data_IF_872586490955
#
_entry.id   IF_872586490955
#
_cell.length_a   1.000
_cell.length_b   1.000
_cell.length_c   1.000
_cell.angle_alpha   90.00
_cell.angle_beta   90.00
_cell.angle_gamma   90.00
#
_symmetry.space_group_name_H-M   'P 1'
#
loop_
_entity.id
_entity.type
_entity.pdbx_description
1 polymer ?
#
# COMPACT_ATOMS: atom_id res chain seq x y z
N UNK A 1 16.76 12.98 90.00
CA UNK A 1 16.70 12.19 89.27
C UNK A 1 15.94 11.96 87.87
N UNK A 2 16.60 11.83 87.00
CA UNK A 2 16.30 12.03 85.55
C UNK A 2 15.71 10.81 84.99
N UNK A 3 14.42 10.32 84.48
CA UNK A 3 14.23 9.47 83.56
C UNK A 3 14.15 10.07 82.12
N UNK A 4 15.08 9.35 80.88
CA UNK A 4 15.38 9.74 79.87
C UNK A 4 14.04 8.80 79.19
N UNK A 5 13.36 9.15 78.68
CA UNK A 5 12.50 8.64 77.71
C UNK A 5 12.84 8.25 76.09
N UNK A 6 13.84 7.25 75.93
CA UNK A 6 13.76 6.88 74.33
C UNK A 6 12.45 6.67 73.59
N UNK A 7 12.10 7.50 72.34
CA UNK A 7 11.02 7.09 71.56
C UNK A 7 11.94 6.58 70.38
N UNK A 8 11.61 4.77 70.00
CA UNK A 8 11.73 4.41 68.80
C UNK A 8 10.51 4.82 68.12
N UNK A 9 11.40 5.26 66.75
CA UNK A 9 10.88 5.47 65.33
C UNK A 9 11.01 4.70 64.92
N UNK A 10 9.65 4.00 64.51
CA UNK A 10 9.54 2.98 63.24
C UNK A 10 9.05 3.52 61.89
N UNK A 11 10.63 3.44 61.03
CA UNK A 11 10.69 3.37 59.68
C UNK A 11 9.86 2.32 58.91
N UNK A 12 8.30 2.88 58.75
CA UNK A 12 7.64 1.23 57.55
C UNK A 12 8.02 1.98 56.46
N UNK A 13 9.06 0.91 55.72
CA UNK A 13 9.73 1.13 54.12
C UNK A 13 8.44 0.29 53.68
N UNK A 14 7.81 1.37 52.80
CA UNK A 14 6.15 0.60 52.03
C UNK A 14 7.07 0.34 50.82
N UNK A 15 6.87 -1.02 50.53
CA UNK A 15 7.71 -1.91 49.36
C UNK A 15 6.63 -1.63 48.07
N UNK A 16 6.48 -0.94 47.01
CA UNK A 16 5.66 -0.71 46.20
C UNK A 16 6.14 -1.71 44.69
N UNK A 17 5.00 -2.93 45.16
CA UNK A 17 5.34 -3.90 43.90
C UNK A 17 4.77 -3.30 42.52
N UNK A 18 5.80 -2.74 41.91
CA UNK A 18 5.29 -2.73 40.20
C UNK A 18 4.79 -4.37 39.94
N UNK A 19 3.42 -4.38 39.69
CA UNK A 19 3.62 -5.61 39.12
C UNK A 19 3.67 -5.27 37.82
N UNK A 20 4.54 -5.63 37.15
CA UNK A 20 4.71 -5.90 35.21
C UNK A 20 3.68 -6.67 34.94
N UNK A 21 2.62 -6.07 34.36
CA UNK A 21 1.75 -6.49 33.67
C UNK A 21 2.14 -6.53 32.10
N UNK A 22 3.00 -8.61 32.07
CA UNK A 22 3.28 -8.95 30.67
C UNK A 22 1.85 -8.75 30.04
N UNK A 23 1.85 -7.74 28.83
CA UNK A 23 1.07 -8.42 27.96
C UNK A 23 0.96 -9.59 27.69
N UNK A 24 0.20 -10.08 27.21
CA UNK A 24 0.33 -11.36 26.59
C UNK A 24 0.77 -10.98 25.03
N UNK A 25 1.93 -11.62 24.62
CA UNK A 25 2.66 -11.58 22.93
C UNK A 25 0.85 -12.09 22.45
N UNK A 26 0.54 -10.72 21.61
CA UNK A 26 -0.24 -10.99 20.36
C UNK A 26 -0.04 -12.41 19.34
N UNK A 27 -0.87 -13.74 20.16
CA UNK A 27 -0.72 -14.25 19.45
C UNK A 27 -1.02 -14.31 17.31
N UNK A 28 -0.27 -14.04 16.80
CA UNK A 28 -0.25 -14.13 15.01
C UNK A 28 -1.44 -14.48 14.74
N UNK A 29 -3.12 -13.96 14.85
CA UNK A 29 -4.56 -14.36 14.28
C UNK A 29 -3.88 -15.34 13.52
N UNK A 30 -3.91 -16.74 13.09
CA UNK A 30 -4.47 -16.94 11.19
C UNK A 30 -5.46 -16.05 10.77
N UNK A 31 -4.32 -14.83 9.89
CA UNK A 31 -5.06 -14.14 9.05
C UNK A 31 -5.56 -14.94 7.72
N UNK A 32 -4.83 -16.22 7.71
CA UNK A 32 -5.42 -16.59 6.46
C UNK A 32 -6.94 -16.85 5.44
N UNK A 33 -7.47 -17.14 6.48
CA UNK A 33 -8.90 -16.84 5.81
C UNK A 33 -9.71 -15.62 6.20
N UNK A 34 -8.72 -14.66 6.72
CA UNK A 34 -9.44 -13.44 6.63
C UNK A 34 -9.10 -12.69 4.75
N UNK A 35 -9.67 -11.89 4.32
CA UNK A 35 -10.08 -11.47 3.17
C UNK A 35 -9.02 -9.96 3.05
N UNK A 36 -8.64 -9.63 1.76
CA UNK A 36 -7.28 -8.77 1.83
C UNK A 36 -7.96 -7.29 2.55
N UNK A 37 -9.59 -7.27 2.48
CA UNK A 37 -10.13 -5.57 3.29
C UNK A 37 -9.95 -5.86 4.40
N UNK A 38 -9.94 -7.24 5.36
CA UNK A 38 -10.16 -7.02 6.42
C UNK A 38 -8.32 -7.62 7.45
N UNK A 39 -7.21 -7.11 6.37
CA UNK A 39 -6.04 -7.28 6.80
C UNK A 39 -5.24 -5.64 6.87
N UNK A 40 -4.15 -5.46 7.41
CA UNK A 40 -3.18 -4.43 7.37
C UNK A 40 -1.92 -4.87 7.25
N UNK A 41 -1.37 -4.37 6.14
CA UNK A 41 0.52 -4.70 6.21
C UNK A 41 0.94 -3.37 6.07
N UNK A 42 2.49 -3.34 6.41
CA UNK A 42 3.46 -2.17 6.60
C UNK A 42 3.87 -2.60 5.19
N UNK A 43 4.39 -0.76 4.85
CA UNK A 43 5.11 -0.68 3.38
C UNK A 43 5.93 0.48 3.28
N UNK A 44 6.56 0.08 2.28
CA UNK A 44 7.90 1.63 1.81
C UNK A 44 7.07 2.69 1.22
N UNK A 45 7.26 3.58 1.85
CA UNK A 45 7.22 4.68 0.72
C UNK A 45 8.44 4.92 -0.18
N UNK A 46 8.47 5.57 -1.13
CA UNK A 46 9.12 5.17 -2.53
C UNK A 46 10.58 4.45 -2.75
N UNK A 47 10.16 3.16 -2.59
CA UNK A 47 10.58 2.04 -2.19
C UNK A 47 11.98 1.95 -3.15
N UNK A 48 11.38 2.34 -4.65
CA UNK A 48 12.36 2.12 -5.74
C UNK A 48 13.54 3.14 -5.97
N UNK A 49 13.41 4.49 -5.11
CA UNK A 49 14.26 5.06 -5.03
C UNK A 49 15.45 5.11 -3.53
N UNK A 50 14.88 4.36 -2.55
CA UNK A 50 15.94 3.81 -1.38
C UNK A 50 16.99 3.33 -1.55
N UNK A 51 17.77 3.57 -2.38
CA UNK A 51 19.18 2.67 -3.01
C UNK A 51 20.03 2.44 -2.06
N UNK A 52 20.13 3.55 -0.73
CA UNK A 52 20.99 3.65 0.44
C UNK A 52 20.66 2.71 0.98
N UNK A 53 19.56 2.31 2.07
CA UNK A 53 18.89 1.07 2.13
C UNK A 53 18.82 -0.36 1.11
N UNK A 54 18.30 -0.03 0.67
CA UNK A 54 18.01 -1.19 -0.69
C UNK A 54 18.45 -0.91 -2.05
N UNK A 55 19.89 -2.07 -2.08
CA UNK A 55 20.72 -1.63 -3.00
C UNK A 55 19.85 -2.44 -4.50
N UNK A 56 18.80 -3.04 -4.07
CA UNK A 56 18.37 -3.24 -5.12
C UNK A 56 16.56 -3.80 -4.79
N UNK A 57 15.50 -3.38 -5.93
CA UNK A 57 14.41 -3.65 -5.42
C UNK A 57 13.89 -4.91 -4.73
N UNK A 58 14.90 -5.93 -4.82
CA UNK A 58 14.46 -7.49 -3.79
C UNK A 58 14.90 -7.33 -2.76
N UNK A 59 16.23 -6.62 -2.17
CA UNK A 59 16.27 -5.80 -0.68
C UNK A 59 14.84 -5.59 -0.22
N UNK A 60 14.52 -4.75 -0.53
CA UNK A 60 13.37 -4.67 0.07
C UNK A 60 12.28 -5.35 0.24
N UNK A 61 12.05 -6.33 -0.81
CA UNK A 61 10.90 -7.05 -0.86
C UNK A 61 11.23 -8.37 0.27
N UNK A 62 12.98 -8.13 0.41
CA UNK A 62 13.43 -9.39 1.93
C UNK A 62 12.58 -9.01 2.75
N UNK A 63 12.71 -7.72 3.42
CA UNK A 63 11.85 -7.25 4.35
C UNK A 63 10.38 -8.06 4.69
N UNK A 64 9.70 -8.47 3.67
CA UNK A 64 8.55 -8.69 4.00
C UNK A 64 7.29 -7.75 3.74
N UNK A 65 7.90 -6.61 3.04
CA UNK A 65 6.89 -5.52 3.51
C UNK A 65 5.94 -5.80 2.29
N UNK A 66 4.41 -5.36 2.58
CA UNK A 66 2.91 -5.17 2.08
C UNK A 66 3.10 -4.33 0.93
N UNK A 67 4.07 -3.62 0.73
CA UNK A 67 3.52 -2.22 0.06
C UNK A 67 5.05 -2.11 -0.92
N UNK A 68 5.45 -1.40 -1.93
CA UNK A 68 6.64 -0.94 -2.94
C UNK A 68 5.24 -0.19 -3.31
N UNK A 69 6.07 1.20 -3.64
CA UNK A 69 5.80 2.27 -4.19
C UNK A 69 6.51 2.27 -5.62
N UNK A 70 6.50 3.15 -6.67
CA UNK A 70 6.50 3.40 -8.10
C UNK A 70 6.23 4.34 -8.50
N UNK A 71 7.39 5.29 -8.58
CA UNK A 71 6.88 6.82 -9.12
C UNK A 71 7.33 6.58 -10.77
N UNK A 72 6.28 6.67 -11.66
CA UNK A 72 5.94 6.22 -12.87
C UNK A 72 5.99 7.65 -14.04
N UNK A 73 6.63 7.92 -14.96
CA UNK A 73 6.50 9.19 -16.05
C UNK A 73 6.33 8.28 -17.44
N UNK A 74 5.48 8.54 -17.53
CA UNK A 74 4.95 8.47 -19.35
C UNK A 74 5.91 9.04 -20.13
N UNK A 75 7.22 8.45 -20.57
CA UNK A 75 8.43 9.42 -21.16
C UNK A 75 7.59 9.97 -22.81
N UNK A 76 8.06 10.69 -23.23
CA UNK A 76 6.98 11.51 -24.23
C UNK A 76 7.99 11.14 -26.29
N UNK A 77 8.87 10.98 -25.51
CA UNK A 77 10.27 10.62 -26.24
C UNK A 77 10.18 9.47 -26.70
N UNK A 78 10.51 8.43 -25.63
CA UNK A 78 10.75 7.06 -25.94
C UNK A 78 9.66 6.23 -26.20
N UNK A 79 8.38 6.90 -25.35
CA UNK A 79 7.27 5.87 -25.26
C UNK A 79 7.07 4.59 -24.42
N UNK A 80 8.37 4.88 -23.54
CA UNK A 80 8.78 3.93 -22.25
C UNK A 80 7.90 4.96 -21.18
N UNK A 81 7.30 3.69 -20.35
CA UNK A 81 7.48 3.97 -18.54
C UNK A 81 8.53 4.25 -17.55
N UNK A 82 9.53 5.43 -17.59
CA UNK A 82 10.54 5.34 -16.94
C UNK A 82 9.90 5.35 -15.36
N UNK A 83 10.96 5.13 -14.27
CA UNK A 83 10.56 4.84 -12.60
C UNK A 83 11.95 5.93 -11.98
N UNK A 84 11.40 6.98 -11.77
CA UNK A 84 12.28 8.25 -11.38
C UNK A 84 11.27 9.08 -10.24
N UNK A 85 11.57 9.71 -8.96
CA UNK A 85 11.17 10.57 -8.39
C UNK A 85 10.83 12.20 -9.11
N UNK A 86 12.10 12.47 -10.03
CA UNK A 86 12.33 13.48 -10.22
C UNK A 86 12.74 13.66 -11.91
N UNK A 87 12.83 12.75 -12.13
CA UNK A 87 13.76 12.84 -13.70
C UNK A 87 12.59 12.29 -14.90
N UNK A 88 11.79 13.17 -15.71
CA UNK A 88 10.72 12.54 -16.41
C UNK A 88 11.15 11.76 -17.50
N UNK A 89 12.51 11.86 -17.98
CA UNK A 89 13.42 11.71 -19.44
C UNK A 89 14.19 10.32 -18.94
N UNK A 90 14.20 9.88 -17.99
CA UNK A 90 15.33 8.38 -17.25
C UNK A 90 14.70 7.71 -16.14
N UNK A 91 15.03 6.45 -16.04
CA UNK A 91 15.03 5.88 -14.86
C UNK A 91 16.09 6.12 -13.95
N UNK A 92 15.95 6.65 -12.88
CA UNK A 92 16.72 6.69 -11.40
C UNK A 92 16.23 5.86 -10.12
N UNK A 93 16.28 4.42 -9.85
CA UNK A 93 15.46 3.75 -9.72
C UNK A 93 16.75 2.38 -8.94
N UNK A 94 16.41 1.50 -7.76
CA UNK A 94 17.02 0.10 -7.56
C UNK A 94 16.42 -1.19 -8.63
N UNK A 95 15.60 -0.76 -9.39
CA UNK A 95 14.91 -2.03 -10.36
C UNK A 95 16.51 -2.88 -11.02
N UNK A 96 16.32 -3.84 -11.46
CA UNK A 96 17.47 -4.60 -11.92
C UNK A 96 16.41 -5.28 -13.60
N UNK A 97 17.20 -5.66 -14.78
CA UNK A 97 16.80 -6.58 -15.56
C UNK A 97 16.52 -7.98 -15.25
N UNK A 98 16.36 -8.49 -13.86
CA UNK A 98 16.34 -10.16 -13.91
C UNK A 98 15.63 -10.88 -14.46
N UNK A 99 15.95 -11.72 -14.92
CA UNK A 99 15.23 -13.30 -15.67
C UNK A 99 15.17 -14.20 -14.58
N UNK A 100 15.96 -14.06 -13.75
CA UNK A 100 15.95 -15.88 -12.64
C UNK A 100 15.77 -14.71 -11.02
N UNK A 101 15.36 -15.28 -10.25
CA UNK A 101 16.04 -15.20 -8.72
C UNK A 101 17.00 -14.90 -8.40
N UNK A 102 18.08 -15.12 -9.22
CA UNK A 102 19.59 -15.28 -8.73
C UNK A 102 19.73 -13.64 -9.17
N UNK A 103 19.40 -13.34 -10.74
CA UNK A 103 19.58 -11.73 -10.63
C UNK A 103 19.23 -11.04 -10.11
N UNK A 104 17.59 -10.89 -9.09
CA UNK A 104 17.34 -10.07 -7.96
C UNK A 104 18.25 -9.03 -7.24
N UNK A 105 19.64 -9.35 -7.09
CA UNK A 105 20.43 -8.85 -6.38
C UNK A 105 21.75 -8.86 -6.63
N UNK A 106 21.86 -8.45 -8.35
CA UNK A 106 22.46 -8.30 -9.20
C UNK A 106 22.62 -7.23 -10.59
N UNK A 107 23.23 -6.92 -11.27
CA UNK A 107 23.38 -6.12 -12.28
C UNK A 107 23.11 -4.75 -12.24
N UNK A 108 22.73 -3.73 -13.49
CA UNK A 108 22.64 -2.60 -13.32
C UNK A 108 21.33 -2.37 -12.84
N UNK A 109 21.57 -1.37 -12.00
CA UNK A 109 19.69 -0.75 -11.79
C UNK A 109 19.20 0.49 -12.70
N UNK A 110 18.57 1.04 -12.19
CA UNK A 110 17.91 2.62 -13.24
C UNK A 110 16.69 2.14 -14.62
N UNK A 111 16.41 0.75 -14.49
CA UNK A 111 15.60 0.11 -15.23
C UNK A 111 14.22 0.94 -15.39
N UNK A 112 13.39 0.65 -16.44
CA UNK A 112 12.17 1.01 -16.70
C UNK A 112 11.17 -0.14 -15.90
N UNK A 113 10.07 0.85 -16.04
CA UNK A 113 8.89 -0.42 -15.09
C UNK A 113 8.28 -1.38 -15.54
N UNK A 114 8.34 -1.91 -16.71
CA UNK A 114 8.83 -2.88 -17.23
C UNK A 114 9.74 -4.30 -16.68
N UNK A 115 10.54 -4.13 -16.24
CA UNK A 115 11.93 -4.27 -15.69
C UNK A 115 11.42 -4.47 -13.87
N UNK A 116 10.87 -3.06 -13.47
CA UNK A 116 10.67 -3.63 -12.13
C UNK A 116 9.46 -4.03 -11.58
N UNK A 117 8.80 -4.21 -12.82
CA UNK A 117 7.15 -5.57 -12.44
C UNK A 117 7.95 -6.62 -13.10
N UNK A 118 9.11 -6.57 -13.82
CA UNK A 118 9.23 -8.29 -13.66
C UNK A 118 9.95 -8.75 -12.46
N UNK A 119 10.87 -8.16 -12.05
CA UNK A 119 11.86 -7.86 -10.49
C UNK A 119 10.13 -8.43 -9.60
N UNK A 120 9.48 -7.75 -9.67
CA UNK A 120 8.74 -8.16 -8.36
C UNK A 120 7.81 -9.38 -8.55
N UNK A 121 7.45 -9.73 -10.12
CA UNK A 121 6.81 -11.15 -10.47
C UNK A 121 7.93 -12.01 -10.34
N UNK A 122 8.78 -12.17 -10.34
CA UNK A 122 10.33 -12.95 -9.91
C UNK A 122 10.39 -13.30 -8.89
N UNK A 123 10.23 -12.23 -8.33
CA UNK A 123 10.58 -12.21 -6.44
C UNK A 123 9.14 -13.17 -5.88
N UNK A 124 8.20 -12.53 -6.14
CA UNK A 124 6.65 -13.52 -5.87
C UNK A 124 7.09 -14.71 -6.05
N UNK A 125 7.13 -15.24 -7.35
CA UNK A 125 7.49 -16.49 -7.37
C UNK A 125 8.27 -17.59 -7.15
N UNK A 126 9.38 -16.98 -6.35
CA UNK A 126 10.46 -17.17 -5.56
C UNK A 126 9.97 -17.37 -3.75
N UNK A 127 8.77 -16.45 -3.82
CA UNK A 127 8.43 -16.30 -2.43
C UNK A 127 6.84 -16.43 -2.39
N UNK A 128 6.50 -17.95 -2.64
CA UNK A 128 4.73 -17.85 -2.81
C UNK A 128 4.21 -17.82 -1.43
N UNK A 129 4.36 -18.13 -0.22
CA UNK A 129 3.81 -18.25 0.49
C UNK A 129 4.08 -16.75 1.45
N UNK A 130 4.30 -15.68 0.85
CA UNK A 130 4.01 -14.26 1.29
C UNK A 130 2.45 -13.81 1.12
N UNK A 131 2.74 -12.45 2.50
CA UNK A 131 1.71 -12.11 2.44
C UNK A 131 1.25 -11.48 0.92
N UNK A 132 0.18 -10.83 0.19
CA UNK A 132 -0.21 -10.12 -1.03
C UNK A 132 0.69 -8.83 -1.17
N UNK A 133 1.51 -8.77 -2.23
CA UNK A 133 1.95 -7.20 -2.28
C UNK A 133 0.63 -6.54 -3.12
N UNK A 134 1.11 -4.77 -2.60
CA UNK A 134 0.46 -4.10 -3.23
C UNK A 134 1.81 -3.59 -3.77
N UNK A 135 1.14 -2.92 -5.32
CA UNK A 135 2.54 -1.94 -6.04
C UNK A 135 1.85 -0.92 -6.06
N UNK A 136 1.88 -0.01 -5.57
CA UNK A 136 1.55 1.31 -5.64
C UNK A 136 2.61 2.37 -6.68
N UNK A 137 1.82 2.68 -7.93
CA UNK A 137 1.96 3.69 -9.35
C UNK A 137 1.76 4.94 -8.84
N UNK A 138 2.67 5.69 -8.50
CA UNK A 138 2.67 7.30 -9.17
C UNK A 138 2.80 7.29 -10.00
N UNK A 139 1.41 8.06 -10.87
CA UNK A 139 1.65 8.64 -12.39
C UNK A 139 2.00 9.58 -12.20
N UNK A 140 3.21 10.23 -12.78
CA UNK A 140 3.27 11.19 -12.37
C UNK A 140 3.30 12.42 -12.92
N UNK A 141 2.62 12.05 -14.47
CA UNK A 141 2.58 13.36 -15.61
C UNK A 141 0.93 12.52 -16.13
N UNK A 142 0.78 11.49 -16.13
CA UNK A 142 -0.87 10.82 -16.49
C UNK A 142 -0.49 9.82 -17.30
N UNK A 143 -1.84 9.59 -18.40
CA UNK A 143 -1.78 9.18 -19.36
C UNK A 143 -1.38 10.09 -20.34
N UNK A 144 -0.60 9.31 -21.86
CA UNK A 144 -0.83 10.36 -22.43
C UNK A 144 -1.41 9.31 -24.24
N UNK A 145 -2.50 9.97 -24.63
CA UNK A 145 -3.22 9.06 -25.43
C UNK A 145 -2.77 9.11 -26.62
N UNK A 146 -1.50 10.26 -26.78
CA UNK A 146 -1.23 11.04 -28.40
C UNK A 146 -0.12 10.04 -28.72
N UNK A 147 0.69 9.23 -27.44
CA UNK A 147 1.69 8.16 -28.02
C UNK A 147 1.56 6.40 -27.79
N UNK A 148 0.16 6.77 -27.75
CA UNK A 148 -0.80 5.48 -27.40
C UNK A 148 -0.39 4.94 -25.73
N UNK A 149 -0.24 5.97 -24.78
CA UNK A 149 0.37 5.24 -23.43
C UNK A 149 -1.00 5.84 -22.88
N UNK A 150 -2.09 4.82 -23.14
CA UNK A 150 -3.28 4.61 -22.59
C UNK A 150 -3.80 4.17 -21.45
N UNK A 151 -5.11 4.27 -20.62
CA UNK A 151 -5.65 2.92 -20.01
C UNK A 151 -4.92 1.28 -20.39
N UNK A 152 -5.41 1.13 -21.98
CA UNK A 152 -5.47 -0.15 -22.70
C UNK A 152 -4.18 -0.95 -22.75
N UNK A 153 -3.20 -0.06 -23.37
CA UNK A 153 -1.81 0.12 -23.37
C UNK A 153 -1.36 -0.59 -22.00
N UNK A 154 -1.62 0.73 -20.87
CA UNK A 154 -1.22 -0.13 -19.62
C UNK A 154 -1.48 -1.42 -19.00
N UNK A 155 -3.07 -1.46 -19.04
CA UNK A 155 -3.49 -2.91 -18.90
C UNK A 155 -2.44 -4.32 -19.82
N UNK A 156 -2.24 -4.00 -20.94
CA UNK A 156 -1.74 -4.69 -21.56
C UNK A 156 -0.29 -5.24 -21.14
N UNK A 157 0.46 -3.83 -20.42
CA UNK A 157 1.80 -3.99 -20.08
C UNK A 157 2.04 -4.18 -18.66
N UNK A 158 1.27 -3.69 -18.10
CA UNK A 158 1.08 -5.08 -16.52
C UNK A 158 0.52 -5.95 -16.75
N UNK A 159 -0.09 -6.44 -17.45
CA UNK A 159 -0.50 -8.08 -17.04
C UNK A 159 0.89 -8.77 -17.98
N UNK A 160 1.18 -8.12 -19.20
CA UNK A 160 2.61 -8.77 -19.68
C UNK A 160 4.00 -9.59 -18.86
N UNK A 161 3.90 -8.23 -17.89
CA UNK A 161 4.97 -8.79 -16.77
C UNK A 161 4.98 -8.93 -15.75
N UNK A 162 3.49 -9.10 -14.81
CA UNK A 162 3.08 -9.19 -13.75
C UNK A 162 2.45 -10.64 -13.83
N UNK A 163 2.04 -11.11 -14.91
CA UNK A 163 1.49 -12.31 -15.27
C UNK A 163 0.21 -12.86 -14.24
N UNK A 164 0.84 -14.42 -14.12
CA UNK A 164 -0.10 -14.94 -12.84
C UNK A 164 -0.18 -14.24 -11.83
N UNK A 165 0.75 -13.90 -11.32
CA UNK A 165 0.75 -13.34 -9.70
C UNK A 165 0.33 -12.12 -9.96
N UNK A 166 -0.31 -11.43 -10.57
CA UNK A 166 -1.66 -10.33 -10.74
C UNK A 166 -3.05 -10.78 -10.29
N UNK A 167 -3.81 -9.59 -9.07
CA UNK A 167 -5.08 -9.82 -8.82
C UNK A 167 -5.35 -9.00 -9.46
N UNK A 168 -6.74 -9.17 -10.32
CA UNK A 168 -7.13 -8.17 -10.99
C UNK A 168 -8.64 -7.15 -10.30
N UNK A 169 -9.01 -6.43 -11.14
CA UNK A 169 -10.34 -5.86 -10.86
C UNK A 169 -11.29 -6.79 -11.44
N UNK A 170 -10.82 -7.76 -12.66
CA UNK A 170 -11.98 -8.97 -12.80
C UNK A 170 -11.90 -10.32 -11.79
N UNK A 171 -10.95 -10.31 -11.27
CA UNK A 171 -10.86 -11.49 -10.52
C UNK A 171 -12.11 -10.52 -8.28
N UNK A 172 -11.74 -9.53 -8.52
CA UNK A 172 -12.63 -8.89 -7.58
C UNK A 172 -14.10 -8.81 -7.68
N UNK A 173 -14.49 -8.76 -9.32
CA UNK A 173 -15.97 -8.44 -9.68
C UNK A 173 -16.60 -10.05 -10.09
N UNK A 174 -15.24 -11.36 -9.70
CA UNK A 174 -16.01 -12.72 -10.17
C UNK A 174 -16.55 -12.90 -8.63
N UNK A 175 -17.59 -13.85 -8.69
CA UNK A 175 -18.53 -14.38 -7.56
C UNK A 175 -17.92 -15.84 -7.15
N UNK A 176 -18.18 -16.32 -6.70
CA UNK A 176 -17.51 -18.00 -6.32
C UNK A 176 -18.59 -19.07 -7.21
N UNK A 177 -19.76 -18.27 -7.58
CA UNK A 177 -20.08 -18.94 -8.75
C UNK A 177 -20.21 -18.36 -10.33
N UNK A 178 -18.96 -17.84 -10.40
CA UNK A 178 -18.24 -17.50 -11.64
C UNK A 178 -19.59 -16.34 -12.62
N UNK A 179 -20.54 -15.98 -11.85
CA UNK A 179 -21.24 -14.74 -12.29
C UNK A 179 -20.23 -13.52 -11.04
N UNK A 180 -20.85 -12.17 -11.72
CA UNK A 180 -19.94 -11.18 -11.87
C UNK A 180 -20.96 -9.70 -11.40
N UNK A 181 -20.64 -9.50 -10.13
CA UNK A 181 -20.91 -7.63 -9.95
C UNK A 181 -21.03 -7.17 -10.69
N UNK A 182 -21.98 -6.13 -10.61
CA UNK A 182 -22.16 -4.76 -11.76
C UNK A 182 -20.93 -4.22 -11.68
N UNK A 183 -20.48 -3.64 -10.21
CA UNK A 183 -19.07 -2.83 -10.41
C UNK A 183 -18.99 -3.02 -8.89
N UNK A 184 -16.89 -2.64 -9.16
CA UNK A 184 -15.92 -2.79 -7.90
C UNK A 184 -16.84 -2.36 -6.78
N UNK A 185 -17.75 -1.39 -6.06
CA UNK A 185 -18.22 -0.90 -5.23
C UNK A 185 -19.40 -1.70 -4.66
N UNK A 186 -19.87 -2.50 -5.78
CA UNK A 186 -21.07 -3.77 -4.95
C UNK A 186 -20.12 -4.80 -4.54
N UNK A 187 -18.64 -5.09 -5.16
CA UNK A 187 -18.25 -6.26 -5.10
C UNK A 187 -17.34 -6.19 -3.62
N UNK A 188 -16.73 -4.93 -3.20
CA UNK A 188 -16.10 -4.68 -2.35
C UNK A 188 -17.35 -4.60 -0.98
N UNK A 189 -18.30 -4.16 -1.20
CA UNK A 189 -19.70 -4.05 0.14
C UNK A 189 -19.73 -5.43 0.06
N UNK A 190 -19.87 -6.05 -0.40
CA UNK A 190 -20.24 -8.11 -0.40
C UNK A 190 -18.84 -8.65 0.70
N UNK A 191 -17.37 -7.44 0.57
CA UNK A 191 -16.58 -8.42 1.18
C UNK A 191 -15.95 -9.65 -0.16
N UNK A 192 -16.03 -9.43 -1.76
CA UNK A 192 -15.81 -10.20 -2.33
C UNK A 192 -14.22 -10.51 -2.39
N UNK A 193 -12.99 -9.84 -1.68
CA UNK A 193 -12.07 -9.67 -1.84
C UNK A 193 -11.27 -11.28 -1.81
N UNK A 194 -10.80 -11.50 -2.33
CA UNK A 194 -9.83 -13.05 -1.88
C UNK A 194 -9.59 -13.21 -0.62
N UNK A 195 -9.40 -14.12 -0.39
CA UNK A 195 -8.98 -14.26 1.11
C UNK A 195 -7.41 -14.10 1.01
N UNK A 196 -6.66 -13.59 1.96
CA UNK A 196 -5.03 -13.50 1.65
C UNK A 196 -4.29 -14.51 1.96
N UNK A 197 -4.65 -15.97 2.40
CA UNK A 197 -3.65 -17.28 2.13
C UNK A 197 -3.87 -17.39 0.40
N UNK A 198 -5.24 -16.91 -0.37
CA UNK A 198 -5.27 -17.33 -1.49
C UNK A 198 -4.81 -16.47 -2.20
N UNK A 199 -4.30 -15.38 -1.83
CA UNK A 199 -3.41 -14.22 -2.52
C UNK A 199 -1.87 -14.07 -2.12
N UNK A 200 -1.48 -15.31 -1.44
CA UNK A 200 0.05 -15.40 -1.73
C UNK A 200 0.21 -15.46 -2.37
N UNK A 201 1.68 -14.57 -2.78
CA UNK A 201 2.49 -14.97 -4.42
C UNK A 201 1.85 -13.72 -4.74
N UNK A 202 0.57 -13.03 -5.09
CA UNK A 202 0.19 -12.39 -5.51
C UNK A 202 0.49 -10.62 -5.14
N UNK A 203 0.23 -10.32 -6.42
CA UNK A 203 0.79 -8.49 -6.57
C UNK A 203 -1.36 -8.01 -6.86
N UNK A 204 -1.71 -7.09 -5.65
CA UNK A 204 -2.84 -5.83 -6.63
C UNK A 204 -1.73 -5.03 -6.90
N UNK A 205 -2.14 -4.01 -7.84
CA UNK A 205 -1.49 -2.91 -8.41
C UNK A 205 -3.00 -1.65 -8.32
N UNK A 206 -2.28 -0.99 -7.90
CA UNK A 206 -2.76 0.29 -7.67
C UNK A 206 -2.43 1.54 -8.90
N UNK A 207 -3.11 2.46 -9.24
CA UNK A 207 -2.67 3.78 -10.21
C UNK A 207 -2.95 4.90 -9.19
N UNK A 208 -2.40 6.15 -9.02
CA UNK A 208 -2.66 6.79 -8.21
C UNK A 208 -2.03 8.52 -9.02
N UNK A 209 -3.20 9.39 -9.15
CA UNK A 209 -2.42 10.77 -9.42
C UNK A 209 -1.94 11.05 -8.95
N UNK A 210 -0.14 11.70 -9.46
CA UNK A 210 1.27 12.11 -9.49
C UNK A 210 0.83 13.53 -9.06
N UNK A 211 2.07 13.90 -8.37
CA UNK A 211 2.22 15.08 -7.96
C UNK A 211 2.29 16.26 -9.13
N UNK A 212 2.91 16.27 -10.12
CA UNK A 212 3.19 16.75 -11.30
C UNK A 212 1.95 16.55 -12.32
N UNK A 213 1.17 15.58 -12.25
CA UNK A 213 -0.32 15.32 -12.61
C UNK A 213 -1.53 16.44 -11.97
N UNK A 214 -1.01 16.60 -10.83
CA UNK A 214 -2.05 17.41 -9.64
C UNK A 214 -2.00 18.67 -10.10
N UNK A 215 -0.43 19.03 -10.24
CA UNK A 215 -0.22 20.76 -10.51
C UNK A 215 -0.53 21.18 -12.32
N UNK A 216 -0.53 20.26 -12.79
CA UNK A 216 -0.77 21.03 -14.55
C UNK A 216 -1.97 20.52 -15.06
N UNK A 217 -2.75 19.90 -14.36
CA UNK A 217 -3.67 18.96 -15.21
C UNK A 217 -5.19 18.90 -14.09
N UNK A 218 -6.41 19.33 -14.48
CA UNK A 218 -7.80 19.50 -14.03
C UNK A 218 -8.04 18.04 -13.46
N UNK A 219 -8.81 18.27 -12.06
CA UNK A 219 -8.61 16.49 -11.51
C UNK A 219 -9.56 15.71 -12.32
N UNK A 220 -10.67 15.89 -13.16
CA UNK A 220 -11.22 15.35 -14.11
C UNK A 220 -10.76 14.90 -15.02
N UNK A 221 -9.33 15.15 -15.15
CA UNK A 221 -8.43 14.00 -16.40
C UNK A 221 -6.92 13.66 -15.84
N UNK A 222 -7.16 13.49 -14.49
CA UNK A 222 -6.09 12.93 -13.39
C UNK A 222 -6.32 10.98 -13.91
N UNK A 223 -5.68 10.60 -13.62
CA UNK A 223 -4.95 9.11 -14.08
C UNK A 223 -6.33 8.19 -13.64
N UNK A 224 -6.90 8.41 -12.48
CA UNK A 224 -7.64 7.63 -11.59
C UNK A 224 -8.52 7.53 -12.34
N UNK A 225 -9.44 9.05 -12.47
CA UNK A 225 -10.59 9.47 -13.21
C UNK A 225 -10.48 8.76 -14.97
N UNK A 226 -9.59 8.97 -15.59
CA UNK A 226 -9.76 8.65 -16.42
C UNK A 226 -9.33 6.85 -17.06
N UNK A 227 -8.84 5.99 -15.92
CA UNK A 227 -9.12 5.04 -15.44
C UNK A 227 -10.26 4.03 -14.96
N UNK A 228 -10.70 4.70 -14.24
CA UNK A 228 -12.01 4.91 -14.15
C UNK A 228 -13.19 4.60 -14.81
N UNK A 229 -12.99 5.61 -15.85
CA UNK A 229 -13.97 5.51 -16.88
C UNK A 229 -13.37 4.34 -17.73
N UNK A 230 -12.08 4.43 -18.13
CA UNK A 230 -11.86 2.77 -19.30
C UNK A 230 -12.44 1.85 -18.02
N UNK A 231 -12.37 1.49 -16.58
CA UNK A 231 -12.94 0.27 -16.14
C UNK A 231 -14.70 -0.36 -16.25
N UNK A 232 -14.88 1.08 -16.68
CA UNK A 232 -16.89 1.18 -16.79
C UNK A 232 -17.14 0.70 -18.14
N UNK A 233 -15.67 1.33 -18.97
CA UNK A 233 -16.51 1.05 -20.85
C UNK A 233 -16.31 -0.47 -21.09
N UNK A 234 -15.03 -1.22 -20.36
CA UNK A 234 -14.78 -2.50 -20.15
C UNK A 234 -15.67 -3.15 -19.34
N UNK A 235 -16.39 -2.94 -18.57
CA UNK A 235 -17.70 -3.55 -18.01
C UNK A 235 -18.62 -3.38 -18.97
N UNK A 236 -19.08 -2.55 -19.79
CA UNK A 236 -20.30 -2.16 -20.13
C UNK A 236 -19.81 -3.28 -21.62
N UNK A 237 -18.54 -3.29 -22.27
CA UNK A 237 -18.46 -4.24 -23.26
C UNK A 237 -18.14 -5.96 -23.09
N UNK A 238 -18.25 -6.01 -21.92
CA UNK A 238 -18.30 -7.64 -21.21
C UNK A 238 -16.65 -7.44 -21.04
N UNK A 239 -15.73 -6.73 -21.22
CA UNK A 239 -14.29 -7.18 -21.72
C UNK A 239 -13.07 -7.04 -20.29
N UNK A 240 -14.24 -6.94 -19.04
CA UNK A 240 -13.44 -6.48 -17.90
C UNK A 240 -11.82 -7.17 -17.47
N UNK A 241 -12.12 -8.16 -17.78
CA UNK A 241 -10.72 -9.24 -18.08
C UNK A 241 -9.59 -8.86 -18.90
N UNK A 242 -10.12 -7.33 -19.57
CA UNK A 242 -8.74 -6.74 -19.74
C UNK A 242 -7.72 -5.78 -18.67
N UNK A 243 -8.89 -5.59 -17.61
CA UNK A 243 -8.20 -4.34 -16.65
C UNK A 243 -6.91 -5.16 -15.72
N UNK A 244 -6.19 -4.56 -15.43
CA UNK A 244 -4.79 -4.67 -14.81
C UNK A 244 -4.85 -4.31 -13.34
N UNK A 245 -5.35 -3.07 -13.28
CA UNK A 245 -5.23 -2.01 -11.68
C UNK A 245 -6.44 -1.71 -10.94
N UNK A 246 -6.04 -1.05 -10.11
CA UNK A 246 -6.80 -0.27 -9.87
C UNK A 246 -6.83 1.20 -9.51
N UNK A 247 -8.07 1.62 -9.69
CA UNK A 247 -7.74 3.41 -9.34
C UNK A 247 -7.86 3.71 -8.26
N UNK A 248 -7.09 4.45 -7.52
CA UNK A 248 -7.02 5.29 -6.33
C UNK A 248 -7.21 6.58 -6.38
N UNK A 249 -8.34 7.02 -4.92
CA UNK A 249 -8.68 8.35 -4.90
C UNK A 249 -8.19 9.01 -3.85
N UNK A 250 -7.50 9.49 -3.90
CA UNK A 250 -6.52 10.76 -3.08
C UNK A 250 -7.32 11.22 -2.05
N UNK A 251 -7.12 11.57 -0.74
CA UNK A 251 -7.24 12.63 0.12
C UNK A 251 -8.90 11.62 0.34
N UNK A 252 -8.23 10.90 1.69
CA UNK A 252 -8.81 9.44 1.88
C UNK A 252 -8.86 10.13 3.57
N UNK A 253 -10.36 11.00 4.00
CA UNK A 253 -10.43 11.26 4.83
C UNK A 253 -12.07 11.33 5.56
N UNK A 254 -12.63 11.91 6.77
CA UNK A 254 -13.75 11.69 7.07
C UNK A 254 -15.31 11.74 6.27
N UNK A 255 -15.28 12.25 5.00
CA UNK A 255 -16.09 12.24 4.17
C UNK A 255 -15.30 10.88 2.57
N UNK A 256 -16.65 10.83 2.03
CA UNK A 256 -16.38 9.88 0.66
C UNK A 256 -15.13 10.85 -0.19
N UNK A 257 -14.34 10.57 -0.78
CA UNK A 257 -13.47 11.59 -1.41
C UNK A 257 -14.07 11.59 -3.03
N UNK A 258 -14.48 10.65 -3.60
CA UNK A 258 -15.37 10.42 -4.70
C UNK A 258 -15.84 12.01 -5.11
N UNK A 259 -16.42 11.89 -3.91
CA UNK A 259 -17.10 13.29 -4.32
C UNK A 259 -16.88 14.71 -5.01
N UNK A 260 -15.66 14.62 -5.52
CA UNK A 260 -14.73 15.55 -5.97
C UNK A 260 -15.09 15.61 -7.48
N UNK A 261 -15.25 13.74 -7.81
CA UNK A 261 -15.87 13.92 -9.27
C UNK A 261 -16.74 13.87 -9.27
N UNK A 262 -17.50 15.21 -10.57
CA UNK A 262 -18.79 15.60 -10.79
C UNK A 262 -19.48 14.49 -11.92
N UNK A 263 -19.13 13.30 -12.50
CA UNK A 263 -19.56 12.11 -12.80
C UNK A 263 -19.45 11.13 -11.57
N UNK A 264 -20.82 11.35 -11.49
CA UNK A 264 -21.31 10.43 -10.12
C UNK A 264 -21.10 8.86 -10.43
N UNK A 265 -21.05 8.71 -11.94
CA UNK A 265 -21.26 7.02 -12.17
C UNK A 265 -20.05 6.74 -12.36
N UNK A 266 -18.83 7.25 -11.97
CA UNK A 266 -17.74 6.60 -11.85
C UNK A 266 -17.16 6.25 -10.46
N UNK A 267 -18.25 6.80 -9.52
CA UNK A 267 -17.98 6.51 -7.95
C UNK A 267 -17.76 4.98 -7.51
N UNK A 268 -18.79 4.15 -8.51
CA UNK A 268 -18.85 2.84 -8.42
C UNK A 268 -17.89 2.26 -8.72
N UNK A 269 -16.65 2.61 -9.38
CA UNK A 269 -15.42 1.82 -10.14
C UNK A 269 -14.23 2.18 -9.04
N UNK A 270 -13.82 3.05 -8.27
CA UNK A 270 -13.37 3.30 -6.92
C UNK A 270 -13.41 2.44 -5.79
N UNK A 271 -12.57 1.91 -5.54
CA UNK A 271 -12.78 1.31 -4.09
C UNK A 271 -11.51 1.28 -3.30
N UNK A 272 -10.19 1.75 -3.81
CA UNK A 272 -9.16 1.87 -3.03
C UNK A 272 -8.68 3.46 -3.12
N UNK A 273 -8.55 4.24 -1.95
CA UNK A 273 -8.56 5.04 -1.74
C UNK A 273 -6.53 5.64 -0.79
N UNK A 274 -6.12 6.85 -1.27
CA UNK A 274 -4.88 7.00 -0.69
C UNK A 274 -4.80 8.13 0.43
N UNK A 275 -4.52 8.37 1.77
CA UNK A 275 -4.16 9.85 2.42
C UNK A 275 -2.65 9.61 2.80
N UNK A 276 -2.94 10.90 3.39
CA UNK A 276 -1.57 10.73 4.62
C UNK A 276 -2.59 10.98 5.53
N UNK A 277 -1.38 9.89 6.64
CA UNK A 277 -1.40 9.17 8.02
C UNK A 277 -1.91 10.18 9.08
N UNK A 278 -1.58 11.33 8.80
CA UNK A 278 -2.45 12.33 9.95
C UNK A 278 -3.37 12.92 9.76
N UNK A 279 -3.75 12.85 8.62
CA UNK A 279 -4.98 13.43 8.19
C UNK A 279 -5.71 12.77 8.05
N UNK A 280 -5.58 10.95 7.94
CA UNK A 280 -6.63 9.93 8.16
C UNK A 280 -6.73 9.91 9.70
N UNK A 281 -6.73 9.94 10.06
CA UNK A 281 -6.28 9.69 12.44
C UNK A 281 -7.20 11.29 12.61
N UNK A 282 -6.29 12.55 12.27
CA UNK A 282 -7.11 14.08 12.41
C UNK A 282 -8.52 13.53 12.11
N UNK A 283 -9.02 13.92 10.98
CA UNK A 283 -10.48 14.17 10.03
C UNK A 283 -11.33 12.65 10.30
N UNK A 284 -11.06 12.29 10.66
CA UNK A 284 -11.95 10.66 11.08
C UNK A 284 -13.38 10.14 11.22
N UNK A 285 -13.56 9.65 10.19
CA UNK A 285 -14.72 8.73 10.00
C UNK A 285 -13.59 7.70 9.12
N UNK A 286 -13.05 7.31 9.41
CA UNK A 286 -12.25 5.85 8.99
C UNK A 286 -12.86 4.75 8.65
N UNK A 287 -13.67 4.40 9.84
CA UNK A 287 -14.99 3.39 9.61
C UNK A 287 -15.75 3.34 8.39
N UNK A 288 -15.72 4.27 7.77
CA UNK A 288 -17.20 4.03 6.36
C UNK A 288 -15.71 3.39 5.30
N UNK A 289 -14.85 3.29 5.47
CA UNK A 289 -13.78 2.42 4.50
C UNK A 289 -13.64 1.17 5.05
N UNK A 290 -13.59 0.89 6.12
CA UNK A 290 -13.69 -0.17 6.85
C UNK A 290 -14.77 -0.79 6.76
N UNK A 291 -15.97 -0.42 6.78
CA UNK A 291 -17.59 -1.29 7.12
C UNK A 291 -17.76 -1.35 5.10
N UNK A 292 -17.05 -0.63 4.38
CA UNK A 292 -17.34 -0.81 2.48
C UNK A 292 -16.55 -1.86 2.48
N UNK A 293 -15.57 -2.31 3.76
CA UNK A 293 -14.19 -3.26 2.54
C UNK A 293 -13.63 -2.18 1.67
N UNK A 294 -13.45 -1.35 1.48
CA UNK A 294 -12.56 -0.91 0.34
C UNK A 294 -11.09 -0.76 1.44
N UNK A 295 -9.79 -0.88 0.09
CA UNK A 295 -8.48 -1.00 0.28
C UNK A 295 -8.39 0.27 0.72
N UNK A 296 -7.04 1.09 1.74
CA UNK A 296 -6.54 2.28 1.70
C UNK A 296 -4.84 1.93 2.27
N UNK A 297 -4.77 3.20 1.53
CA UNK A 297 -3.44 3.16 1.73
C UNK A 297 -3.35 4.59 2.27
N UNK A 298 -2.20 4.44 3.25
CA UNK A 298 -2.14 5.52 4.65
C UNK A 298 -0.48 5.81 4.77
N UNK A 299 -0.35 6.73 3.99
CA UNK A 299 1.30 6.90 3.74
C UNK A 299 1.90 8.41 5.26
N UNK A 300 3.08 8.27 5.26
CA UNK A 300 3.62 9.01 6.16
C UNK A 300 3.20 8.46 7.77
N UNK A 301 3.19 7.69 7.51
CA UNK A 301 2.67 6.70 9.55
C UNK A 301 3.61 8.12 10.28
N UNK A 302 4.71 7.83 10.28
CA UNK A 302 5.59 8.85 11.51
C UNK A 302 4.75 10.36 11.57
N UNK A 303 3.89 10.84 10.85
CA UNK A 303 3.73 12.38 10.84
C UNK A 303 2.64 12.44 12.26
N UNK A 304 1.27 11.18 12.27
CA UNK A 304 0.87 11.44 13.20
C UNK A 304 0.97 11.64 14.58
N UNK A 305 0.08 12.38 15.01
CA UNK A 305 0.35 13.04 16.58
C UNK A 305 0.02 12.10 17.43
N UNK A 306 1.19 12.13 18.59
CA UNK A 306 2.62 12.61 18.63
C UNK A 306 3.38 12.12 17.31
N UNK A 307 4.37 13.12 16.48
CA UNK A 307 4.72 12.68 15.11
C UNK A 307 6.34 11.80 16.33
N UNK A 308 6.40 10.72 15.25
CA UNK A 308 7.83 9.69 15.68
C UNK A 308 9.24 10.36 14.95
N UNK A 309 10.10 10.13 14.76
CA UNK A 309 10.92 10.48 13.68
C UNK A 309 10.75 9.44 12.50
N UNK A 310 10.88 10.22 11.46
CA UNK A 310 10.72 9.85 10.19
C UNK A 310 11.59 8.76 9.37
N UNK A 311 12.64 8.62 10.06
CA UNK A 311 13.92 7.79 9.72
C UNK A 311 14.56 6.54 10.89
N UNK A 312 13.97 7.12 12.05
CA UNK A 312 15.05 6.20 13.49
C UNK A 312 14.17 6.53 14.55
N UNK A 313 12.70 5.77 14.59
CA UNK A 313 12.22 5.50 15.74
C UNK A 313 12.62 4.42 16.47
N UNK A 314 11.96 4.31 17.80
CA UNK A 314 12.43 2.60 18.17
C UNK A 314 11.40 2.03 17.93
N UNK A 315 11.68 0.22 17.42
CA UNK A 315 10.63 -0.59 17.13
C UNK A 315 9.41 -0.41 17.94
N UNK A 316 9.56 -0.40 19.27
CA UNK A 316 8.36 -0.30 19.93
C UNK A 316 7.66 0.99 19.87
N UNK A 317 8.16 2.07 19.43
CA UNK A 317 6.82 2.83 19.06
C UNK A 317 6.27 2.86 17.81
N UNK A 318 6.83 2.25 16.77
CA UNK A 318 7.29 1.98 15.79
C UNK A 318 5.63 1.27 15.20
N UNK A 319 6.19 0.20 15.92
CA UNK A 319 4.99 -1.17 16.09
C UNK A 319 3.41 -0.59 16.82
N UNK A 320 3.51 0.27 18.04
CA UNK A 320 2.35 1.13 18.50
C UNK A 320 1.94 1.98 17.13
N UNK A 321 3.08 3.32 16.66
CA UNK A 321 1.68 3.77 15.07
C UNK A 321 1.49 2.40 14.10
N UNK A 322 2.10 1.56 13.76
CA UNK A 322 1.07 0.84 12.81
C UNK A 322 0.11 -0.17 13.49
N UNK A 323 0.19 -0.50 14.66
CA UNK A 323 -0.85 -1.31 15.20
C UNK A 323 -2.42 0.03 15.53
N UNK A 324 -1.75 1.24 15.53
CA UNK A 324 -3.22 2.17 15.90
C UNK A 324 -3.41 2.53 14.31
N UNK A 325 -2.86 2.55 13.25
CA UNK A 325 -3.84 2.70 12.08
C UNK A 325 -4.13 1.60 11.86
N UNK A 326 -3.61 0.60 11.80
CA UNK A 326 -4.57 -0.89 11.83
C UNK A 326 -6.19 -0.61 12.29
N UNK A 327 -5.73 -0.92 13.44
CA UNK A 327 -7.24 -0.02 14.33
C UNK A 327 -7.73 0.75 14.32
N UNK A 328 -7.18 1.52 13.13
CA UNK A 328 -8.09 2.86 12.32
C UNK A 328 -8.67 2.45 11.16
N UNK A 329 -8.49 1.23 11.13
CA UNK A 329 -9.05 0.63 9.38
C UNK A 329 -7.75 1.01 8.40
N UNK A 330 -6.32 1.57 8.56
CA UNK A 330 -5.58 1.06 7.31
C UNK A 330 -5.71 0.20 6.86
N UNK A 331 -5.87 -0.19 5.60
CA UNK A 331 -5.18 -1.49 4.65
C UNK A 331 -3.72 -1.86 5.00
N UNK A 332 -3.16 -0.68 4.45
CA UNK A 332 -1.93 -0.52 3.92
C UNK A 332 -1.06 0.74 4.98
N UNK A 333 0.12 0.29 5.38
CA UNK A 333 1.04 1.36 6.39
C UNK A 333 2.04 1.79 5.75
N UNK A 334 2.00 3.06 5.22
CA UNK A 334 3.20 3.45 4.15
C UNK A 334 4.04 4.07 5.07
N UNK A 335 5.44 3.71 5.13
CA UNK A 335 6.17 4.90 5.98
C UNK A 335 8.05 4.81 5.26
N UNK A 336 8.31 6.12 5.89
CA UNK A 336 10.01 5.85 5.66
C UNK A 336 10.78 4.90 6.54
N UNK A 337 10.57 4.07 7.53
CA UNK A 337 11.07 3.54 8.37
C UNK A 337 12.14 1.97 8.11
N UNK A 338 13.34 2.65 6.69
CA UNK A 338 13.70 1.26 6.20
C UNK A 338 14.97 1.03 6.88
N UNK A 339 15.63 1.43 8.11
CA UNK A 339 16.70 1.57 8.90
C UNK A 339 16.61 0.60 10.11
N UNK A 340 17.21 -0.17 10.78
CA UNK A 340 16.86 -0.84 12.08
C UNK A 340 17.27 0.25 13.23
N UNK A 341 16.58 0.05 14.04
CA UNK A 341 15.55 -1.37 14.51
C UNK A 341 14.29 -1.12 13.43
N UNK A 342 13.84 0.61 13.42
CA UNK A 342 12.58 0.33 12.66
C UNK A 342 11.42 -0.49 11.71
N UNK A 343 12.85 -0.71 10.52
CA UNK A 343 12.13 -1.65 9.80
C UNK A 343 11.86 -3.09 10.31
N UNK A 344 12.01 -3.32 11.72
CA UNK A 344 11.20 -4.10 12.18
C UNK A 344 9.55 -4.65 12.00
N UNK A 345 8.83 -3.65 11.07
CA UNK A 345 7.68 -3.29 11.08
C UNK A 345 7.63 -3.91 10.24
N UNK A 346 8.38 -4.03 9.00
CA UNK A 346 8.10 -4.52 7.89
C UNK A 346 7.86 -5.69 7.84
N UNK A 347 6.96 -5.92 7.11
CA UNK A 347 6.46 -7.73 6.81
C UNK A 347 5.22 -8.05 8.44
N UNK A 348 5.14 -7.10 9.28
CA UNK A 348 4.37 -7.15 10.11
C UNK A 348 2.25 -6.98 9.24
N UNK A 349 1.79 -7.82 9.55
CA UNK A 349 0.25 -8.25 9.03
C UNK A 349 -0.61 -8.41 10.26
N UNK A 350 -1.36 -7.36 10.80
CA UNK A 350 -2.36 -7.36 11.40
C UNK A 350 -4.07 -7.43 11.62
N UNK A 351 -4.61 -7.66 12.05
CA UNK A 351 -6.08 -7.60 11.70
C UNK A 351 -6.67 -5.94 11.41
N UNK A 352 -7.22 -5.95 10.82
CA UNK A 352 -7.91 -4.27 10.48
C UNK A 352 -9.01 -4.05 11.01
N UNK A 353 -8.77 -3.33 11.54
CA UNK A 353 -10.43 -2.33 12.39
C UNK A 353 -10.61 -2.89 13.65
#
# INVERSE_FOLDING_TARGET
>A
MIGRRVRALLLAVSALLLAATTMPAAHAADLGGATLAEVSGTGIHNTYNDKSAYTYLADALDTGTSLVELDTWANVFTGKWNVSHSNPLGSDNNCVKANTAADLHTGDRNQNLDSCLDDIRIWLQAHPAGHPLMVKIEMKNGFDNTLGMNPTSFDAYVKAHLGSTLYTPADLLTKSDGSRYPDLDTAARANNWAANAALSGKAVVEIIPGTFEQAVDPASTWVDVVYAQHLKDLAAAGTIDRAAVFPSVLGAQAVDPRTRYSDSTLHPWFVVFDADAAAWVGDGDTQWYDANHYLTVVTDAYDVSPALSSSDPSLTDAQARVAELAADGASYISTDWITAPANGVLGEVLTRG
#
